data_IF_203528937260
#
_entry.id   IF_203528937260
#
_cell.length_a   1.000
_cell.length_b   1.000
_cell.length_c   1.000
_cell.angle_alpha   90.00
_cell.angle_beta   90.00
_cell.angle_gamma   90.00
#
_symmetry.space_group_name_H-M   'P 1'
#
loop_
_entity.id
_entity.type
_entity.pdbx_description
1 polymer ?
#
# COMPACT_ATOMS: atom_id res chain seq x y z
N UNK A 1 17.06 -0.25 -17.27
CA UNK A 1 16.18 -2.08 -17.60
C UNK A 1 15.12 -1.68 -18.57
N UNK A 2 15.03 -2.30 -19.74
CA UNK A 2 14.10 -1.86 -20.80
C UNK A 2 12.43 -2.38 -19.98
N UNK A 3 11.40 -1.83 -20.02
CA UNK A 3 10.82 -2.00 -19.38
C UNK A 3 9.62 -2.16 -17.61
N UNK A 4 10.74 -1.53 -17.20
CA UNK A 4 10.49 -0.72 -16.14
C UNK A 4 10.64 0.88 -15.84
N UNK A 5 9.16 0.89 -15.85
CA UNK A 5 8.79 2.86 -15.87
C UNK A 5 8.47 3.39 -14.72
N UNK A 6 8.65 2.06 -13.70
CA UNK A 6 9.08 2.81 -11.92
C UNK A 6 9.46 2.01 -11.52
N UNK A 7 9.96 2.65 -10.40
CA UNK A 7 10.80 2.09 -9.07
C UNK A 7 10.21 2.55 -7.84
N UNK A 8 9.43 1.40 -6.74
CA UNK A 8 9.17 2.08 -5.54
C UNK A 8 9.32 1.68 -4.72
N UNK A 9 9.66 2.24 -3.59
CA UNK A 9 9.80 1.89 -2.13
C UNK A 9 8.65 1.86 -1.74
N UNK A 10 8.37 0.97 -0.25
CA UNK A 10 7.30 1.26 0.51
C UNK A 10 8.51 1.14 1.74
N UNK A 11 8.00 1.81 2.83
CA UNK A 11 8.95 1.98 4.23
C UNK A 11 7.78 2.87 5.01
N UNK A 12 8.16 2.97 6.22
CA UNK A 12 7.53 3.39 7.99
C UNK A 12 8.20 4.28 8.04
N UNK A 13 9.33 5.17 6.75
CA UNK A 13 10.20 6.63 6.65
C UNK A 13 10.86 6.48 7.59
N UNK A 14 11.32 5.92 8.72
CA UNK A 14 12.37 5.96 9.86
C UNK A 14 13.73 6.58 9.51
N UNK A 15 13.89 5.97 8.23
CA UNK A 15 15.29 6.66 7.66
C UNK A 15 15.04 6.90 6.05
N UNK A 16 13.93 7.68 5.94
CA UNK A 16 13.90 8.35 4.74
C UNK A 16 14.90 9.67 4.71
N UNK A 17 14.82 10.34 5.50
CA UNK A 17 15.51 11.42 5.62
C UNK A 17 17.42 11.09 5.47
N UNK A 18 17.37 10.44 5.70
CA UNK A 18 18.96 10.03 5.54
C UNK A 18 19.07 9.11 4.35
N UNK A 19 18.45 8.61 3.94
CA UNK A 19 18.66 7.71 2.35
C UNK A 19 18.30 8.35 1.18
N UNK A 20 17.14 9.02 1.55
CA UNK A 20 16.38 9.40 0.13
C UNK A 20 17.14 10.27 -1.34
N UNK A 21 18.19 10.67 -1.12
CA UNK A 21 19.27 10.95 -2.13
C UNK A 21 19.58 10.18 -2.46
N UNK A 22 20.42 9.03 -2.08
CA UNK A 22 21.13 8.32 -2.35
C UNK A 22 19.85 7.25 -3.10
N UNK A 23 18.88 7.00 -2.69
CA UNK A 23 17.44 5.95 -3.43
C UNK A 23 17.55 6.42 -4.96
N UNK A 24 17.27 8.20 -4.72
CA UNK A 24 17.02 8.46 -5.77
C UNK A 24 18.05 8.86 -6.79
N UNK A 25 19.32 9.21 -6.37
CA UNK A 25 20.22 9.24 -7.58
C UNK A 25 20.66 7.52 -8.21
N UNK A 26 20.49 6.44 -7.11
CA UNK A 26 19.98 4.88 -8.03
C UNK A 26 18.95 4.80 -8.31
N UNK A 27 17.66 5.74 -8.95
CA UNK A 27 16.95 5.50 -9.72
C UNK A 27 15.55 5.21 -9.19
N UNK A 28 15.53 5.51 -7.60
CA UNK A 28 13.95 5.52 -6.91
C UNK A 28 13.45 6.50 -7.76
N UNK A 29 11.84 6.21 -8.24
CA UNK A 29 11.14 7.35 -8.49
C UNK A 29 9.80 7.76 -8.09
N UNK A 30 9.14 6.52 -7.42
CA UNK A 30 8.33 6.73 -6.40
C UNK A 30 8.21 5.94 -4.91
N UNK A 31 7.28 6.73 -4.12
CA UNK A 31 7.55 6.26 -2.31
C UNK A 31 6.09 5.92 -2.23
N UNK A 32 6.07 5.13 -1.22
CA UNK A 32 4.78 4.89 -0.41
C UNK A 32 5.48 4.37 1.37
N UNK A 33 4.76 5.29 1.87
CA UNK A 33 5.17 5.52 3.28
C UNK A 33 3.96 5.55 4.59
N UNK A 34 4.19 4.32 5.56
CA UNK A 34 3.40 4.02 6.23
C UNK A 34 3.40 4.92 7.10
N UNK A 35 1.84 5.85 7.40
CA UNK A 35 1.92 6.65 8.22
C UNK A 35 0.29 7.12 8.76
N UNK A 36 0.14 6.30 10.05
CA UNK A 36 -1.13 6.12 10.50
C UNK A 36 -1.71 7.13 11.60
N UNK A 37 -0.84 8.24 11.22
CA UNK A 37 -2.14 9.58 12.15
C UNK A 37 -0.68 10.86 12.08
N UNK A 38 -1.42 11.76 11.50
CA UNK A 38 -0.20 13.10 11.54
C UNK A 38 -0.75 13.70 12.86
N UNK A 39 -1.26 12.99 13.86
CA UNK A 39 -0.91 13.66 15.43
C UNK A 39 -0.02 12.91 15.70
N UNK A 40 1.23 13.73 16.34
CA UNK A 40 2.40 12.79 17.24
C UNK A 40 2.03 11.84 18.43
N UNK A 41 1.03 12.30 19.03
CA UNK A 41 0.57 11.77 20.37
C UNK A 41 0.06 10.22 19.82
N UNK A 42 -1.26 10.44 18.71
CA UNK A 42 -1.34 9.42 18.25
C UNK A 42 -0.77 8.46 17.45
N UNK A 43 0.19 9.29 17.13
CA UNK A 43 1.05 8.14 16.26
C UNK A 43 2.34 7.97 16.77
N UNK A 44 2.89 7.90 18.03
CA UNK A 44 3.89 7.47 19.08
C UNK A 44 2.59 6.40 20.12
N UNK A 45 1.43 6.45 20.11
CA UNK A 45 0.13 5.23 20.61
C UNK A 45 0.38 4.16 19.60
N UNK A 46 -0.06 4.40 18.48
CA UNK A 46 -0.18 3.40 17.12
C UNK A 46 1.77 2.64 17.14
N UNK A 47 2.53 3.37 16.84
CA UNK A 47 3.99 3.05 16.47
C UNK A 47 4.72 1.91 17.96
N UNK A 48 4.54 3.04 18.87
CA UNK A 48 5.36 2.89 19.92
C UNK A 48 6.47 3.78 19.93
N UNK A 49 6.96 5.02 18.59
CA UNK A 49 7.72 5.52 18.07
C UNK A 49 7.74 6.94 18.10
N UNK A 50 8.20 7.94 18.58
CA UNK A 50 8.03 9.60 18.33
C UNK A 50 9.11 10.37 17.43
N UNK A 51 8.52 9.66 15.67
CA UNK A 51 9.11 9.75 14.56
C UNK A 51 8.91 10.36 13.78
N UNK A 52 7.27 10.68 13.60
CA UNK A 52 6.31 11.83 12.97
C UNK A 52 6.92 12.89 12.31
N UNK A 53 7.33 14.15 12.79
CA UNK A 53 8.34 15.27 12.12
C UNK A 53 9.48 14.64 10.98
N UNK A 54 10.41 13.38 11.62
CA UNK A 54 11.39 13.15 10.83
C UNK A 54 10.36 12.60 9.75
N UNK A 55 9.60 11.80 9.58
CA UNK A 55 9.44 11.58 8.78
C UNK A 55 8.29 11.86 8.08
N UNK A 56 7.90 13.67 8.39
CA UNK A 56 7.20 14.50 7.10
C UNK A 56 7.97 14.96 7.06
N UNK A 57 9.78 15.80 7.53
CA UNK A 57 10.70 15.89 6.84
C UNK A 57 11.41 15.10 5.83
N UNK A 58 11.26 13.66 5.87
CA UNK A 58 11.91 13.09 4.57
C UNK A 58 10.56 13.08 3.01
N UNK A 59 9.21 13.35 3.50
CA UNK A 59 8.28 13.36 2.66
C UNK A 59 8.30 14.57 2.01
N UNK A 60 9.11 15.87 2.66
CA UNK A 60 8.98 17.10 1.72
C UNK A 60 10.47 16.82 0.83
N UNK A 61 11.40 16.34 1.46
CA UNK A 61 12.57 16.35 0.49
C UNK A 61 12.24 15.55 -0.80
N UNK A 62 11.65 14.47 -0.54
CA UNK A 62 11.47 13.51 -1.80
C UNK A 62 10.50 13.97 -2.87
N UNK A 63 9.48 14.84 -2.21
CA UNK A 63 9.30 15.81 -3.07
C UNK A 63 9.74 16.89 -3.67
N UNK A 64 10.90 17.69 -3.11
CA UNK A 64 11.81 18.56 -3.94
C UNK A 64 12.63 17.55 -4.66
N UNK A 65 13.21 16.46 -4.67
CA UNK A 65 13.42 16.04 -5.76
C UNK A 65 12.79 15.22 -6.55
N UNK A 66 11.20 15.41 -6.58
CA UNK A 66 10.25 15.21 -7.52
C UNK A 66 10.20 13.54 -7.65
N UNK A 67 10.00 12.77 -6.62
CA UNK A 67 9.79 11.54 -6.34
C UNK A 67 7.97 11.61 -6.57
N UNK A 68 7.45 10.72 -7.10
CA UNK A 68 5.94 10.47 -6.52
C UNK A 68 5.76 10.15 -5.11
N UNK A 69 5.26 10.79 -4.60
CA UNK A 69 4.83 10.34 -2.94
C UNK A 69 3.34 10.17 -2.50
N UNK A 70 3.19 8.49 -2.01
CA UNK A 70 2.14 8.42 -1.71
C UNK A 70 2.14 7.88 -0.05
N UNK A 71 1.31 8.28 0.55
CA UNK A 71 0.95 8.26 2.08
C UNK A 71 -0.19 6.87 2.64
N UNK A 72 -0.04 5.93 3.71
CA UNK A 72 -1.04 5.49 3.84
C UNK A 72 -1.10 5.12 4.99
N UNK A 73 -2.89 5.29 5.72
CA UNK A 73 -2.86 4.81 7.05
C UNK A 73 -3.69 3.44 7.08
N UNK A 74 -3.82 2.45 8.10
CA UNK A 74 -4.76 2.04 8.58
C UNK A 74 -5.94 2.63 9.04
N UNK A 75 -7.34 2.23 8.44
CA UNK A 75 -8.28 3.66 8.88
C UNK A 75 -9.01 2.56 9.66
N UNK A 76 -8.63 2.89 11.07
CA UNK A 76 -9.08 2.32 12.53
C UNK A 76 -10.40 2.65 13.52
N UNK A 77 -11.46 2.02 13.50
CA UNK A 77 -12.46 2.64 13.94
C UNK A 77 -12.21 2.97 15.28
N UNK A 78 -12.79 4.13 16.28
CA UNK A 78 -12.26 4.66 17.19
C UNK A 78 -11.03 5.28 17.37
N UNK A 79 -9.40 4.87 16.24
CA UNK A 79 -8.29 5.32 16.83
C UNK A 79 -8.18 6.68 15.87
N UNK A 80 -7.94 6.11 14.46
CA UNK A 80 -7.72 7.51 13.54
C UNK A 80 -8.61 7.96 12.63
N UNK A 81 -9.96 7.45 12.29
CA UNK A 81 -11.04 7.66 11.46
C UNK A 81 -11.49 8.83 11.67
N UNK A 82 -11.82 9.21 12.72
CA UNK A 82 -12.38 10.74 13.68
C UNK A 82 -11.33 12.29 12.72
N UNK A 83 -10.23 11.79 13.02
CA UNK A 83 -8.85 12.46 12.26
C UNK A 83 -9.14 12.84 10.47
N UNK A 84 -10.05 12.44 9.80
CA UNK A 84 -10.19 12.36 8.33
C UNK A 84 -9.68 13.94 7.78
N UNK A 85 -10.20 14.68 8.34
CA UNK A 85 -10.36 16.22 8.03
C UNK A 85 -8.70 16.66 8.15
N UNK A 86 -7.87 16.24 9.16
CA UNK A 86 -6.65 16.64 9.22
C UNK A 86 -5.69 16.07 8.06
N UNK A 87 -6.38 15.08 7.78
CA UNK A 87 -5.28 14.09 6.86
C UNK A 87 -5.85 15.41 5.26
N UNK A 88 -6.92 16.12 5.07
CA UNK A 88 -7.39 16.65 3.68
C UNK A 88 -6.99 18.09 3.73
N UNK A 89 -6.32 18.53 5.13
CA UNK A 89 -5.93 19.64 4.95
C UNK A 89 -4.24 19.42 5.15
N UNK A 90 -3.38 18.00 5.32
CA UNK A 90 -2.07 17.86 4.97
C UNK A 90 -2.04 17.83 3.61
N UNK A 91 -3.14 17.02 2.75
CA UNK A 91 -2.73 17.31 0.97
C UNK A 91 -3.55 18.43 0.24
N UNK A 92 -3.80 19.34 0.90
CA UNK A 92 -4.28 21.14 0.15
C UNK A 92 -2.90 21.10 -0.58
N UNK A 93 -1.62 21.36 0.31
CA UNK A 93 -0.77 21.97 -0.09
C UNK A 93 0.00 21.08 -0.77
N UNK A 94 -0.25 19.70 -0.65
CA UNK A 94 1.35 19.08 -0.76
C UNK A 94 0.53 17.79 -2.23
N UNK A 95 1.33 17.68 -3.35
CA UNK A 95 0.72 16.82 -4.58
C UNK A 95 0.92 15.28 -3.87
N UNK A 96 0.28 14.98 -2.82
CA UNK A 96 0.92 14.21 -1.76
C UNK A 96 -0.80 12.86 -2.29
N UNK A 97 -0.81 11.93 -2.83
CA UNK A 97 -2.04 10.72 -2.62
C UNK A 97 -1.83 10.24 -1.28
N UNK A 98 -2.87 10.41 -0.39
CA UNK A 98 -2.86 9.93 1.12
C UNK A 98 -3.95 8.60 0.99
N UNK A 99 -3.60 7.84 1.51
CA UNK A 99 -4.52 6.63 1.63
C UNK A 99 -5.00 5.80 2.53
N UNK A 100 -6.35 5.44 2.68
CA UNK A 100 -6.73 4.96 3.79
C UNK A 100 -7.19 3.33 3.45
N UNK A 101 -6.16 2.28 3.72
CA UNK A 101 -6.56 1.14 3.96
C UNK A 101 -7.51 0.76 4.81
N UNK A 102 -9.13 -0.18 4.77
CA UNK A 102 -9.66 -0.93 5.36
C UNK A 102 -9.12 -1.74 5.80
N UNK A 103 -8.71 -1.94 7.26
CA UNK A 103 -7.80 -2.94 8.08
C UNK A 103 -8.75 -4.57 6.90
N UNK A 104 -7.70 -5.29 7.23
CA UNK A 104 -7.94 -6.56 6.68
C UNK A 104 -7.96 -8.02 8.48
N UNK A 105 -8.59 -8.41 8.20
CA UNK A 105 -8.74 -9.73 9.05
C UNK A 105 -7.21 -10.37 8.34
N UNK A 106 -6.32 -10.99 9.44
CA UNK A 106 -5.35 -11.92 9.45
C UNK A 106 -5.52 -13.26 10.17
N UNK A 107 -4.34 -13.94 10.26
CA UNK A 107 -4.79 -15.21 11.05
C UNK A 107 -4.77 -14.70 12.48
N UNK A 108 -3.87 -14.04 12.93
CA UNK A 108 -3.67 -12.97 14.62
C UNK A 108 -4.62 -12.16 15.18
N UNK A 109 -5.37 -11.39 13.87
CA UNK A 109 -5.69 -10.14 14.76
C UNK A 109 -7.36 -10.25 14.92
N UNK A 110 -7.90 -11.25 14.65
CA UNK A 110 -9.42 -11.60 14.51
C UNK A 110 -10.28 -10.74 15.86
N UNK A 111 -9.54 -10.51 16.71
CA UNK A 111 -10.33 -9.54 17.71
C UNK A 111 -10.36 -8.09 18.21
N UNK A 112 -9.04 -8.06 17.22
CA UNK A 112 -8.46 -6.23 17.13
C UNK A 112 -9.24 -5.64 15.59
N UNK A 113 -9.47 -7.01 14.29
CA UNK A 113 -10.38 -6.61 13.44
C UNK A 113 -12.19 -6.14 13.91
N UNK A 114 -12.47 -7.03 14.73
CA UNK A 114 -13.76 -6.90 15.41
C UNK A 114 -14.32 -5.86 15.78
N UNK A 115 -12.79 -5.13 16.53
CA UNK A 115 -13.36 -3.95 17.57
C UNK A 115 -12.88 -2.68 16.81
N UNK A 116 -11.82 -2.66 15.39
CA UNK A 116 -11.34 -1.51 15.14
C UNK A 116 -11.86 -1.41 13.56
N UNK A 117 -12.25 -2.16 12.90
CA UNK A 117 -12.75 -2.35 11.42
C UNK A 117 -13.67 -1.39 11.19
N UNK A 118 -13.40 -0.40 9.67
CA UNK A 118 -14.78 0.20 9.45
C UNK A 118 -14.52 0.52 8.00
N UNK A 119 -15.65 0.15 7.54
CA UNK A 119 -15.64 -0.14 5.85
C UNK A 119 -15.22 1.13 5.42
N UNK A 120 -14.06 1.13 4.72
CA UNK A 120 -13.95 2.27 3.47
C UNK A 120 -15.23 2.78 2.62
N UNK A 121 -16.46 2.65 2.96
CA UNK A 121 -17.54 3.73 1.98
C UNK A 121 -17.74 4.29 2.58
N UNK A 122 -17.98 4.00 4.21
CA UNK A 122 -18.24 5.63 4.99
C UNK A 122 -17.41 6.29 4.38
N UNK A 123 -15.87 6.63 4.61
CA UNK A 123 -15.31 7.47 3.81
C UNK A 123 -15.23 7.74 2.77
N UNK A 124 -15.59 7.00 1.72
CA UNK A 124 -16.02 7.32 0.20
C UNK A 124 -17.20 8.12 0.33
N UNK A 125 -18.27 7.98 1.08
CA UNK A 125 -19.94 8.97 1.31
C UNK A 125 -19.32 10.13 1.65
N UNK A 126 -18.40 9.83 2.79
CA UNK A 126 -18.11 11.07 3.87
C UNK A 126 -17.80 11.82 2.52
N UNK A 127 -16.38 11.60 1.70
CA UNK A 127 -15.25 12.22 0.62
C UNK A 127 -16.49 13.44 -0.33
N UNK A 128 -17.20 12.28 -0.71
CA UNK A 128 -18.33 12.50 -2.22
C UNK A 128 -19.58 13.91 -1.34
N UNK A 129 -19.59 13.55 -0.35
CA UNK A 129 -20.76 15.08 0.25
C UNK A 129 -19.52 15.94 0.25
N UNK A 130 -18.20 15.98 0.67
CA UNK A 130 -17.19 17.05 0.74
C UNK A 130 -17.04 17.63 -0.73
N UNK A 131 -17.74 17.23 -1.82
CA UNK A 131 -17.27 17.68 -3.07
C UNK A 131 -16.19 16.90 -3.85
N UNK A 132 -15.84 15.85 -3.69
CA UNK A 132 -14.51 15.19 -3.70
C UNK A 132 -14.88 13.89 -5.25
N UNK A 133 -14.28 13.91 -6.54
CA UNK A 133 -14.96 13.21 -7.19
C UNK A 133 -13.67 12.10 -7.63
N UNK A 134 -14.23 10.59 -7.75
CA UNK A 134 -13.60 9.64 -8.15
C UNK A 134 -13.07 10.18 -9.66
N UNK A 135 -11.58 9.28 -9.55
CA UNK A 135 -11.01 9.58 -10.50
C UNK A 135 -11.11 8.36 -11.34
N UNK A 136 -10.88 8.14 -12.74
CA UNK A 136 -10.90 7.13 -13.61
C UNK A 136 -9.34 5.85 -13.06
N UNK A 137 -9.45 5.05 -12.99
CA UNK A 137 -8.45 3.82 -12.77
C UNK A 137 -7.72 3.56 -14.04
N UNK A 138 -6.22 3.73 -13.88
CA UNK A 138 -5.06 3.31 -15.46
C UNK A 138 -5.16 1.76 -15.23
N UNK A 139 -4.77 1.46 -16.34
CA UNK A 139 -4.33 0.44 -15.92
C UNK A 139 -3.36 -0.42 -15.33
N UNK A 140 -2.26 0.47 -15.32
CA UNK A 140 -0.97 0.57 -13.76
C UNK A 140 -0.86 1.02 -12.69
N UNK A 141 -2.30 1.04 -12.32
CA UNK A 141 -3.29 1.82 -10.63
C UNK A 141 -2.80 0.79 -9.78
N UNK A 142 -2.56 0.97 -8.87
CA UNK A 142 -2.44 0.56 -7.65
C UNK A 142 -3.99 0.24 -6.96
N UNK A 143 -4.39 -1.24 -6.13
CA UNK A 143 -5.44 -1.01 -5.77
C UNK A 143 -6.29 0.26 -5.08
N UNK A 144 -6.18 1.50 -4.68
CA UNK A 144 -7.05 2.52 -4.20
C UNK A 144 -7.41 3.09 -5.60
N UNK A 145 -8.86 3.65 -4.72
CA UNK A 145 -9.76 4.67 -5.83
C UNK A 145 -9.46 6.05 -5.17
N UNK A 146 -8.93 6.57 -6.14
CA UNK A 146 -8.34 7.89 -5.68
C UNK A 146 -9.53 8.92 -6.10
N UNK A 147 -9.53 9.69 -5.44
CA UNK A 147 -10.53 10.75 -5.26
C UNK A 147 -9.73 12.39 -5.47
N UNK A 148 -10.42 13.34 -6.04
CA UNK A 148 -9.95 14.44 -6.06
C UNK A 148 -10.72 15.27 -6.09
N UNK A 149 -10.31 16.76 -5.39
CA UNK A 149 -11.20 17.99 -5.39
C UNK A 149 -10.24 19.14 -6.12
N UNK A 150 -10.73 19.91 -6.24
CA UNK A 150 -10.51 21.17 -7.22
C UNK A 150 -9.35 22.39 -6.38
N UNK A 151 -9.63 21.80 -4.91
CA UNK A 151 -9.21 22.93 -4.16
C UNK A 151 -7.78 22.61 -3.06
N UNK A 152 -7.70 21.20 -3.84
CA UNK A 152 -5.94 20.38 -3.79
C UNK A 152 -5.45 20.13 -4.48
N UNK A 153 -4.08 19.84 -4.32
CA UNK A 153 -2.88 20.03 -5.21
C UNK A 153 -3.12 18.38 -4.86
N UNK A 154 -3.16 17.17 -3.71
CA UNK A 154 -3.17 15.90 -3.13
C UNK A 154 -4.40 15.68 -3.64
N UNK A 155 -4.51 14.24 -3.47
CA UNK A 155 -5.42 12.79 -3.46
C UNK A 155 -5.36 12.26 -2.16
N UNK A 156 -7.10 11.71 -2.34
CA UNK A 156 -7.22 10.67 -1.46
C UNK A 156 -7.26 9.33 -1.85
N UNK A 157 -6.99 8.51 -1.56
CA UNK A 157 -7.03 7.07 -1.82
C UNK A 157 -7.48 5.94 -0.78
N UNK A 158 -8.60 5.30 -1.32
CA UNK A 158 -9.37 4.39 -0.41
C UNK A 158 -8.89 3.03 -0.86
N UNK A 159 -8.40 2.15 -0.05
CA UNK A 159 -7.87 0.64 -0.50
C UNK A 159 -9.31 -0.31 0.34
N UNK A 160 -10.01 -0.74 -0.28
CA UNK A 160 -11.41 -1.79 0.55
C UNK A 160 -10.68 -2.72 -0.24
N UNK A 161 -10.55 -3.89 0.36
CA UNK A 161 -10.05 -5.21 -0.02
C UNK A 161 -11.22 -5.97 -0.21
N UNK A 162 -12.47 -5.41 1.19
CA UNK A 162 -13.78 -6.33 1.10
C UNK A 162 -14.63 -5.62 0.04
N UNK A 163 -14.04 -4.94 -1.04
CA UNK A 163 -15.26 -4.30 -1.75
C UNK A 163 -15.31 -5.21 -3.14
N UNK A 164 -16.58 -5.09 -3.82
CA UNK A 164 -17.07 -6.07 -4.86
C UNK A 164 -15.86 -5.41 -5.77
N UNK A 165 -15.38 -6.65 -6.98
CA UNK A 165 -14.17 -6.54 -7.94
C UNK A 165 -13.00 -6.35 -7.57
N UNK A 166 -12.85 -6.24 -6.13
CA UNK A 166 -11.22 -5.27 -5.87
C UNK A 166 -9.96 -6.25 -6.45
N UNK A 167 -10.51 -8.01 -6.79
CA UNK A 167 -9.11 -8.62 -7.83
C UNK A 167 -9.00 -8.44 -9.12
N UNK A 168 -10.23 -7.83 -9.80
CA UNK A 168 -10.35 -8.06 -10.88
C UNK A 168 -9.42 -7.40 -11.59
N UNK A 169 -8.78 -6.30 -11.27
CA UNK A 169 -7.88 -5.58 -12.08
C UNK A 169 -6.83 -5.75 -11.08
N UNK A 170 -6.27 -6.67 -10.47
CA UNK A 170 -5.06 -6.71 -9.77
C UNK A 170 -4.06 -7.61 -10.55
N UNK A 171 -3.04 -7.02 -11.03
CA UNK A 171 -2.08 -7.50 -11.37
C UNK A 171 -0.57 -7.30 -10.82
N UNK A 172 -0.81 -7.29 -9.62
CA UNK A 172 0.02 -7.65 -8.47
C UNK A 172 0.67 -9.47 -8.60
N UNK A 173 1.67 -9.44 -8.86
CA UNK A 173 2.69 -10.71 -8.16
C UNK A 173 3.99 -10.27 -7.04
N UNK A 174 4.19 -11.31 -5.53
CA UNK A 174 5.43 -10.69 -4.86
C UNK A 174 6.34 -11.96 -4.81
N UNK A 175 7.48 -11.35 -5.09
CA UNK A 175 8.58 -12.37 -3.66
C UNK A 175 9.08 -11.99 -2.69
N UNK A 176 8.86 -13.01 -1.91
CA UNK A 176 9.36 -12.96 -0.61
C UNK A 176 10.95 -13.25 0.21
N UNK A 177 11.39 -12.28 0.62
CA UNK A 177 12.94 -12.20 0.78
C UNK A 177 13.48 -13.93 1.05
N UNK A 178 12.52 -14.79 1.40
CA UNK A 178 13.08 -16.07 1.00
C UNK A 178 13.29 -16.52 -0.20
N UNK A 179 12.50 -15.95 -1.16
CA UNK A 179 12.54 -15.79 -2.93
C UNK A 179 11.54 -16.71 -2.79
N UNK A 180 10.14 -16.69 -2.30
CA UNK A 180 9.49 -17.39 -2.67
C UNK A 180 8.27 -16.43 -3.56
N UNK A 181 7.50 -17.20 -4.80
CA UNK A 181 6.59 -16.36 -5.60
C UNK A 181 5.05 -16.76 -4.91
N UNK A 182 4.47 -15.48 -4.47
CA UNK A 182 2.96 -15.58 -4.01
C UNK A 182 1.90 -14.75 -4.96
N UNK A 183 1.37 -15.32 -5.59
CA UNK A 183 0.30 -15.00 -6.64
C UNK A 183 -0.26 -13.98 -5.77
N UNK A 184 -0.64 -14.15 -4.79
CA UNK A 184 -2.22 -13.04 -3.79
C UNK A 184 -1.29 -13.04 -2.95
N UNK A 185 -2.05 -11.80 -2.15
CA UNK A 185 -1.38 -11.59 -0.84
C UNK A 185 -1.36 -12.65 0.35
N UNK A 186 -2.80 -13.32 -0.16
CA UNK A 186 -3.99 -14.08 1.22
C UNK A 186 -3.91 -15.44 0.79
N UNK A 187 -2.28 -15.61 -0.66
CA UNK A 187 -2.32 -16.97 -1.06
C UNK A 187 -1.95 -17.99 0.38
N UNK A 188 -2.24 -19.16 0.39
CA UNK A 188 -1.89 -20.40 1.23
C UNK A 188 -0.41 -20.59 1.14
N UNK A 189 0.19 -20.53 0.20
CA UNK A 189 1.40 -20.91 -0.23
C UNK A 189 2.38 -20.29 -0.96
N UNK A 190 3.46 -20.55 -1.03
CA UNK A 190 4.31 -19.35 -1.91
C UNK A 190 5.03 -20.70 -2.98
N UNK A 191 5.75 -20.18 -3.72
CA UNK A 191 6.24 -21.21 -4.59
C UNK A 191 8.30 -20.95 -4.89
N UNK A 192 8.38 -22.12 -4.70
CA UNK A 192 10.09 -21.62 -4.24
C UNK A 192 10.73 -21.03 -5.82
N UNK A 193 11.28 -19.93 -5.74
CA UNK A 193 12.41 -19.43 -7.09
C UNK A 193 13.44 -19.75 -7.05
N UNK A 194 14.07 -19.79 -5.57
CA UNK A 194 15.47 -19.83 -5.24
C UNK A 194 16.22 -20.69 -6.72
N UNK A 195 15.79 -21.84 -6.64
CA UNK A 195 16.31 -22.74 -7.67
C UNK A 195 16.88 -22.23 -9.21
N UNK A 196 15.91 -21.63 -9.15
CA UNK A 196 16.02 -20.78 -10.84
C UNK A 196 16.88 -19.51 -11.40
N UNK A 197 17.14 -18.92 -9.62
CA UNK A 197 17.95 -17.49 -9.33
C UNK A 197 19.52 -17.85 -9.37
N UNK A 198 19.96 -19.14 -9.67
CA UNK A 198 21.21 -19.33 -9.41
C UNK A 198 22.73 -18.56 -10.72
N UNK A 199 21.83 -19.07 -11.66
CA UNK A 199 22.86 -18.70 -12.75
C UNK A 199 21.86 -18.00 -13.99
N UNK A 200 22.44 -17.18 -14.64
CA UNK A 200 22.11 -16.13 -15.94
C UNK A 200 21.41 -17.35 -16.77
N UNK A 201 22.02 -18.32 -17.37
CA UNK A 201 21.32 -19.35 -17.98
C UNK A 201 19.49 -20.05 -18.07
N UNK A 202 19.58 -19.92 -16.50
CA UNK A 202 18.08 -20.65 -16.16
C UNK A 202 16.96 -19.53 -16.36
N UNK A 203 17.35 -18.61 -16.76
CA UNK A 203 16.62 -17.28 -17.41
C UNK A 203 15.21 -17.78 -18.06
N UNK A 204 15.17 -18.75 -18.64
CA UNK A 204 14.12 -19.02 -19.52
C UNK A 204 13.04 -20.12 -18.70
N UNK A 205 14.31 -20.65 -18.15
CA UNK A 205 13.13 -21.55 -16.81
C UNK A 205 11.98 -20.99 -16.31
N UNK A 206 13.16 -20.07 -15.97
CA UNK A 206 12.33 -19.12 -14.82
C UNK A 206 11.10 -18.17 -15.30
N UNK A 207 11.54 -17.52 -16.91
CA UNK A 207 10.16 -17.33 -17.83
C UNK A 207 8.62 -18.76 -17.68
N UNK A 208 9.40 -18.92 -17.93
CA UNK A 208 8.44 -20.60 -18.18
C UNK A 208 7.50 -21.11 -17.16
N UNK A 209 8.31 -21.08 -15.69
CA UNK A 209 7.76 -21.45 -14.48
C UNK A 209 6.58 -20.22 -14.03
N UNK A 210 7.25 -18.72 -14.38
CA UNK A 210 6.08 -17.85 -13.90
C UNK A 210 5.00 -17.80 -14.65
N UNK A 211 5.26 -18.05 -16.40
CA UNK A 211 4.09 -17.77 -17.10
C UNK A 211 3.11 -18.91 -16.57
N UNK A 212 3.44 -20.49 -16.36
CA UNK A 212 2.73 -21.68 -15.80
C UNK A 212 1.67 -21.03 -14.73
N UNK A 213 2.71 -20.60 -13.91
CA UNK A 213 2.08 -20.29 -12.12
C UNK A 213 1.57 -19.08 -12.67
N UNK A 214 1.11 -18.28 -13.40
CA UNK A 214 0.08 -17.28 -13.53
C UNK A 214 -1.54 -17.72 -14.13
N UNK A 215 -1.40 -18.87 -14.58
CA UNK A 215 -2.62 -19.58 -15.15
C UNK A 215 -3.02 -20.21 -13.70
N UNK A 216 -2.64 -20.52 -12.84
CA UNK A 216 -3.41 -20.66 -11.84
C UNK A 216 -3.50 -19.45 -10.51
N UNK A 217 -3.67 -18.39 -10.88
CA UNK A 217 -4.01 -17.39 -10.08
C UNK A 217 -5.70 -17.15 -9.97
N UNK A 218 -5.84 -17.41 -8.98
CA UNK A 218 -7.77 -17.35 -8.90
C UNK A 218 -7.73 -15.73 -9.16
N UNK A 219 -9.63 -15.65 -9.25
CA UNK A 219 -9.87 -14.44 -9.52
C UNK A 219 -10.20 -13.47 -8.44
N UNK A 220 -10.16 -14.51 -7.26
CA UNK A 220 -10.42 -13.61 -6.03
C UNK A 220 -9.51 -14.08 -5.00
N UNK A 221 -9.35 -13.02 -3.35
CA UNK A 221 -8.75 -13.24 -2.72
C UNK A 221 -9.36 -14.62 -1.26
N UNK A 222 -11.05 -13.93 -1.85
CA UNK A 222 -11.65 -15.02 -0.51
C UNK A 222 -11.80 -14.63 0.40
N UNK A 223 -11.45 -12.88 1.26
CA UNK A 223 -10.89 -12.59 2.29
C UNK A 223 -12.72 -12.07 2.92
N UNK A 224 -13.03 -11.45 1.78
CA UNK A 224 -14.58 -11.57 2.27
C UNK A 224 -15.37 -12.75 3.11
N UNK A 225 -14.98 -13.67 2.64
CA UNK A 225 -15.60 -14.88 3.36
C UNK A 225 -14.89 -15.30 4.41
N UNK A 226 -13.74 -14.92 5.00
CA UNK A 226 -12.83 -15.17 6.12
C UNK A 226 -11.45 -15.98 5.47
N UNK A 227 -11.49 -16.14 4.59
CA UNK A 227 -10.10 -16.50 3.83
C UNK A 227 -8.80 -15.63 4.01
N UNK A 228 -7.96 -16.22 4.63
CA UNK A 228 -6.73 -15.32 5.25
C UNK A 228 -5.79 -15.77 4.78
N UNK A 229 -5.29 -17.11 4.03
CA UNK A 229 -4.44 -17.64 3.74
C UNK A 229 -3.38 -18.10 4.89
N UNK A 230 -1.90 -18.35 4.28
CA UNK A 230 -1.26 -18.07 5.31
C UNK A 230 -0.58 -16.88 5.70
N UNK A 231 -1.38 -16.22 5.82
CA UNK A 231 -0.87 -14.74 6.09
C UNK A 231 -1.39 -14.01 7.48
N UNK A 232 -0.68 -14.79 8.31
CA UNK A 232 -0.38 -14.32 9.70
C UNK A 232 -0.71 -12.90 9.73
N UNK A 233 0.88 -12.02 9.38
CA UNK A 233 0.59 -10.58 9.13
C UNK A 233 0.63 -10.35 7.72
N UNK A 234 1.03 -8.59 7.21
CA UNK A 234 0.45 -8.36 6.38
C UNK A 234 2.45 -8.04 6.00
N UNK A 235 2.93 -7.98 7.32
CA UNK A 235 4.57 -7.42 6.92
C UNK A 235 5.56 -8.24 6.44
N UNK A 236 5.27 -9.77 6.32
CA UNK A 236 5.77 -10.69 5.74
C UNK A 236 5.62 -10.93 4.42
N UNK A 237 4.82 -10.02 3.57
CA UNK A 237 4.82 -10.10 1.94
C UNK A 237 5.14 -8.74 2.11
N UNK A 238 5.16 -7.17 2.47
CA UNK A 238 5.54 -6.57 2.63
C UNK A 238 4.34 -5.31 2.06
N UNK A 239 3.22 -5.82 3.14
CA UNK A 239 2.16 -5.07 2.95
C UNK A 239 1.44 -4.34 4.21
#
# INVERSE_FOLDING_TARGET
>A
TNGIKTVALTTNGYKLKENIQQWYDAGLNALNISMDSLDARLFKTITGHDRLEEILKGIEIALDLGIKVKANAVLLKGINAHQLPLFLDWVKDRPVSFRFIELMQTGDNADYFKAHHLSGDKVRQWLLKQGWTLQPRNETAGPADEYRSEHHLGRIGLITPYGKDFCSSCNRLRVSSAGNLHLCLFAENGHNLRHLLQQPEQQQQLQNLLQSLLTSKEATHYLQQGYTGSTYNLSMLGG
#
